data_IF_455027600477
#
_entry.id   IF_455027600477
#
_cell.length_a   1.000
_cell.length_b   1.000
_cell.length_c   1.000
_cell.angle_alpha   90.00
_cell.angle_beta   90.00
_cell.angle_gamma   90.00
#
_symmetry.space_group_name_H-M   'P 1'
#
loop_
_entity.id
_entity.type
_entity.pdbx_description
1 polymer ?
#
# COMPACT_ATOMS: atom_id res chain seq x y z
N UNK A 1 -10.36 6.23 11.02
CA UNK A 1 -11.51 6.86 9.45
C UNK A 1 -10.75 7.38 8.35
N UNK A 2 -10.09 7.72 8.09
CA UNK A 2 -9.58 8.08 7.12
C UNK A 2 -9.09 6.90 5.85
N UNK A 3 -8.65 5.62 6.66
CA UNK A 3 -8.25 4.56 6.00
C UNK A 3 -9.52 3.59 5.22
N UNK A 4 -10.67 4.02 6.02
CA UNK A 4 -11.63 3.03 5.55
C UNK A 4 -12.15 3.69 4.60
N UNK A 5 -12.23 5.27 3.74
CA UNK A 5 -12.58 6.05 2.81
C UNK A 5 -12.15 6.47 2.36
N UNK A 6 -10.61 5.75 2.22
CA UNK A 6 -9.88 5.41 1.02
C UNK A 6 -10.54 4.26 0.32
N UNK A 7 -10.31 3.18 1.40
CA UNK A 7 -11.46 1.61 0.67
C UNK A 7 -12.52 1.89 -0.33
N UNK A 8 -13.23 2.60 0.23
CA UNK A 8 -14.41 3.43 -0.49
C UNK A 8 -14.33 3.83 -1.57
N UNK A 9 -13.56 4.85 -1.33
CA UNK A 9 -13.10 6.10 -2.44
C UNK A 9 -12.80 5.12 -3.81
N UNK A 10 -11.38 4.09 -3.86
CA UNK A 10 -10.68 2.91 -4.24
C UNK A 10 -12.02 1.83 -5.23
N UNK A 11 -12.83 1.73 -4.24
CA UNK A 11 -13.67 0.24 -4.65
C UNK A 11 -14.95 1.45 -5.76
N UNK A 12 -15.37 2.52 -5.46
CA UNK A 12 -16.46 3.09 -6.14
C UNK A 12 -15.58 3.91 -7.47
N UNK A 13 -14.34 4.10 -7.42
CA UNK A 13 -13.73 4.53 -8.64
C UNK A 13 -13.57 3.41 -9.83
N UNK A 14 -13.18 1.96 -9.19
CA UNK A 14 -12.96 0.57 -9.85
C UNK A 14 -14.63 0.51 -10.10
N UNK A 15 -15.97 0.75 -9.89
CA UNK A 15 -16.67 0.59 -10.29
C UNK A 15 -16.88 1.41 -11.23
N UNK A 16 -16.88 2.80 -11.11
CA UNK A 16 -16.85 3.81 -11.93
C UNK A 16 -16.37 3.38 -13.62
N UNK A 17 -14.83 3.07 -13.45
CA UNK A 17 -14.53 2.51 -14.11
C UNK A 17 -14.91 1.51 -15.25
N UNK A 18 -15.43 0.60 -14.79
CA UNK A 18 -16.31 -0.36 -15.68
C UNK A 18 -17.38 -0.10 -15.94
N UNK A 19 -18.08 0.01 -15.38
CA UNK A 19 -19.75 1.07 -15.92
C UNK A 19 -19.45 2.06 -16.96
N UNK A 20 -18.11 2.99 -16.84
CA UNK A 20 -17.88 3.70 -18.02
C UNK A 20 -17.68 3.24 -19.06
N UNK A 21 -16.74 1.53 -19.30
CA UNK A 21 -16.28 1.23 -20.50
C UNK A 21 -17.26 0.20 -20.74
N UNK A 22 -18.20 -0.25 -20.27
CA UNK A 22 -19.38 -1.25 -20.84
C UNK A 22 -20.74 -0.29 -21.10
N UNK A 23 -20.78 0.75 -20.72
CA UNK A 23 -21.60 1.86 -21.23
C UNK A 23 -21.21 2.77 -22.25
N UNK A 24 -19.74 2.36 -22.84
CA UNK A 24 -19.20 3.19 -24.03
C UNK A 24 -19.58 4.84 -23.10
N UNK A 25 -19.67 5.48 -22.25
CA UNK A 25 -19.22 6.80 -21.83
C UNK A 25 -17.94 7.22 -21.54
N UNK A 26 -16.85 6.16 -21.42
CA UNK A 26 -15.68 6.59 -21.31
C UNK A 26 -14.62 5.61 -22.61
N UNK A 27 -13.96 6.51 -23.33
CA UNK A 27 -13.21 5.85 -24.33
C UNK A 27 -11.93 4.46 -23.46
N UNK A 28 -11.71 3.47 -24.09
CA UNK A 28 -10.87 2.84 -23.45
C UNK A 28 -8.84 3.63 -23.37
N UNK A 29 -8.91 4.29 -24.79
CA UNK A 29 -7.85 4.34 -25.10
C UNK A 29 -7.46 5.81 -23.90
N UNK A 30 -8.55 6.93 -23.61
CA UNK A 30 -7.98 7.62 -22.71
C UNK A 30 -8.16 7.48 -21.41
N UNK A 31 -8.80 6.29 -20.64
CA UNK A 31 -8.64 5.11 -19.89
C UNK A 31 -7.34 4.59 -19.41
N UNK A 32 -6.90 4.04 -20.17
CA UNK A 32 -5.67 3.36 -20.49
C UNK A 32 -4.47 4.32 -20.22
N UNK A 33 -4.80 5.28 -21.30
CA UNK A 33 -3.56 6.38 -21.02
C UNK A 33 -3.49 6.91 -19.00
N UNK A 34 -4.80 7.97 -19.20
CA UNK A 34 -4.80 8.23 -17.78
C UNK A 34 -4.48 6.89 -16.62
N UNK A 35 -4.92 5.97 -16.71
CA UNK A 35 -4.18 5.44 -15.72
C UNK A 35 -2.75 4.91 -15.68
N UNK A 36 -2.09 4.77 -16.67
CA UNK A 36 -0.40 4.86 -16.87
C UNK A 36 -0.21 6.07 -16.19
N UNK A 37 -0.36 7.19 -16.83
CA UNK A 37 -0.54 8.41 -16.31
C UNK A 37 -0.44 8.74 -14.43
N UNK A 38 -1.78 8.19 -14.57
CA UNK A 38 -1.92 7.75 -12.43
C UNK A 38 -1.28 7.17 -11.99
N UNK A 39 -0.50 6.02 -12.44
CA UNK A 39 0.58 5.19 -11.87
C UNK A 39 1.69 5.80 -11.56
N UNK A 40 1.81 6.48 -12.78
CA UNK A 40 3.51 7.34 -13.01
C UNK A 40 3.64 8.49 -11.97
N UNK A 41 2.97 8.95 -11.69
CA UNK A 41 2.64 9.96 -10.97
C UNK A 41 2.41 9.53 -9.55
N UNK A 42 2.05 8.45 -8.92
CA UNK A 42 1.99 7.97 -7.86
C UNK A 42 3.34 7.33 -7.66
N UNK A 43 3.99 7.09 -8.49
CA UNK A 43 5.41 6.27 -8.07
C UNK A 43 6.45 7.64 -8.28
N UNK A 44 6.25 8.38 -9.08
CA UNK A 44 6.91 9.95 -8.59
C UNK A 44 6.83 10.30 -7.05
N UNK A 45 5.52 10.73 -7.10
CA UNK A 45 5.36 11.29 -5.81
C UNK A 45 6.07 10.25 -4.36
N UNK A 46 5.62 8.64 -5.01
CA UNK A 46 6.56 7.99 -3.34
C UNK A 46 7.79 8.56 -3.19
N UNK A 47 8.65 8.28 -4.12
CA UNK A 47 9.88 8.54 -4.80
C UNK A 47 10.20 9.61 -4.48
N UNK A 48 9.53 11.01 -4.64
CA UNK A 48 9.69 12.32 -4.19
C UNK A 48 9.61 12.24 -2.41
N UNK A 49 8.77 11.69 -1.74
CA UNK A 49 8.79 11.43 -0.39
C UNK A 49 10.00 11.00 0.12
N UNK A 50 10.37 9.86 -0.34
CA UNK A 50 11.88 9.50 -0.03
C UNK A 50 12.85 10.24 -0.16
N UNK A 51 13.18 10.94 -0.95
CA UNK A 51 14.09 11.66 -1.44
C UNK A 51 13.90 12.91 -0.32
N UNK A 52 12.58 13.50 -0.11
CA UNK A 52 12.52 14.36 0.83
C UNK A 52 12.87 14.05 2.22
N UNK A 53 12.45 12.61 2.62
CA UNK A 53 13.05 12.55 3.77
C UNK A 53 14.38 11.98 4.34
N UNK A 54 15.38 11.70 3.21
CA UNK A 54 16.94 12.11 3.30
C UNK A 54 16.75 13.41 3.42
N UNK A 55 16.69 14.22 2.46
CA UNK A 55 17.34 15.71 2.50
C UNK A 55 17.05 16.58 3.85
N UNK A 56 16.00 16.22 4.58
CA UNK A 56 15.50 16.61 5.90
C UNK A 56 15.87 15.90 7.17
N UNK A 57 16.52 14.25 6.83
CA UNK A 57 17.01 14.02 8.14
C UNK A 57 18.97 13.17 7.94
N UNK A 58 19.31 13.61 6.66
CA UNK A 58 20.50 13.03 6.42
C UNK A 58 20.43 11.25 7.11
N UNK A 59 19.92 11.15 7.43
CA UNK A 59 19.52 9.64 8.20
C UNK A 59 20.71 8.22 7.25
N UNK A 60 21.19 8.23 5.54
CA UNK A 60 21.91 7.45 5.67
C UNK A 60 23.15 7.65 4.52
N UNK A 61 24.13 7.42 5.35
CA UNK A 61 26.21 7.98 4.77
C UNK A 61 25.99 8.06 3.29
N UNK A 62 25.44 6.79 2.12
CA UNK A 62 25.52 6.51 1.18
C UNK A 62 24.43 6.66 0.11
N UNK A 63 24.90 7.65 -0.93
CA UNK A 63 23.89 7.81 -1.96
C UNK A 63 23.90 6.49 -2.94
N UNK A 64 24.11 5.24 -3.06
CA UNK A 64 24.11 4.51 -3.57
C UNK A 64 23.34 3.35 -3.03
N UNK A 65 22.81 3.81 -1.62
CA UNK A 65 21.96 2.77 -0.85
C UNK A 65 20.38 4.23 -0.97
N UNK A 66 20.60 5.43 -1.45
CA UNK A 66 19.18 5.92 -1.46
C UNK A 66 18.53 5.96 -2.87
N UNK A 67 19.71 5.47 -3.89
CA UNK A 67 19.22 5.47 -4.89
C UNK A 67 18.52 3.92 -5.28
N UNK A 68 19.05 2.69 -4.71
CA UNK A 68 18.10 1.90 -5.20
C UNK A 68 16.93 1.85 -3.81
N UNK A 69 17.02 2.37 -3.05
CA UNK A 69 15.47 2.57 -2.06
C UNK A 69 14.21 3.60 -2.80
N UNK A 70 15.34 4.29 -4.06
CA UNK A 70 14.43 5.32 -4.99
C UNK A 70 13.53 4.43 -5.97
N UNK A 71 14.70 3.40 -6.38
CA UNK A 71 14.06 2.82 -7.54
C UNK A 71 13.32 1.65 -7.09
N UNK A 72 13.34 1.10 -5.53
CA UNK A 72 11.97 0.54 -5.06
C UNK A 72 11.06 1.28 -5.07
N UNK A 73 10.85 2.29 -4.50
CA UNK A 73 9.75 3.35 -4.49
C UNK A 73 9.07 3.66 -5.70
N UNK A 74 9.68 4.13 -6.81
CA UNK A 74 9.15 3.58 -8.20
C UNK A 74 8.46 2.44 -8.35
N UNK A 75 9.10 1.32 -8.18
CA UNK A 75 8.57 -0.12 -8.30
C UNK A 75 7.17 -0.26 -7.62
N UNK A 76 7.00 0.44 -6.52
CA UNK A 76 6.14 0.05 -5.38
C UNK A 76 4.60 0.31 -6.03
N UNK A 77 4.27 1.22 -6.96
CA UNK A 77 3.14 1.08 -7.21
C UNK A 77 2.45 0.14 -8.36
N UNK A 78 3.36 -0.37 -9.06
CA UNK A 78 2.88 -2.36 -9.69
C UNK A 78 2.55 -3.22 -8.42
N UNK A 79 3.42 -3.56 -7.65
CA UNK A 79 2.87 -4.61 -6.85
C UNK A 79 2.55 -4.43 -5.39
N UNK A 80 2.79 -3.34 -4.55
CA UNK A 80 2.65 -2.71 -3.50
C UNK A 80 1.25 -2.20 -2.88
N UNK A 81 0.90 -1.74 -3.97
CA UNK A 81 -0.34 -0.76 -4.53
C UNK A 81 -1.29 -2.11 -4.30
N UNK A 82 -1.37 -2.84 -5.51
CA UNK A 82 -2.15 -3.86 -5.63
C UNK A 82 -2.81 -4.49 -4.23
N UNK A 83 -1.30 -5.38 -3.84
CA UNK A 83 -1.10 -6.09 -2.71
C UNK A 83 -2.40 -5.21 -1.18
N UNK A 84 -1.70 -3.68 -1.25
CA UNK A 84 -2.58 -3.13 -0.34
C UNK A 84 -3.64 -3.48 -0.60
N UNK A 85 -4.70 -2.83 -1.93
CA UNK A 85 -5.56 -2.79 -2.00
C UNK A 85 -6.74 -4.08 -1.64
N UNK A 86 -5.65 -5.12 -2.04
CA UNK A 86 -6.07 -6.65 -1.92
C UNK A 86 -6.41 -6.82 -0.79
N UNK A 87 -5.45 -6.91 0.21
CA UNK A 87 -5.75 -7.21 1.82
C UNK A 87 -6.48 -6.26 2.70
N UNK A 88 -6.98 -4.73 2.23
CA UNK A 88 -7.75 -3.67 2.69
C UNK A 88 -9.01 -4.33 2.34
N UNK A 89 -9.47 -4.31 0.88
CA UNK A 89 -10.59 -5.81 0.41
C UNK A 89 -11.13 -6.88 1.29
N UNK A 90 -9.80 -7.34 1.64
CA UNK A 90 -10.07 -8.81 2.69
C UNK A 90 -10.64 -8.44 3.89
N UNK A 91 -10.34 -7.39 4.41
CA UNK A 91 -10.36 -6.60 5.95
C UNK A 91 -11.69 -5.90 6.00
N UNK A 92 -12.30 -5.19 5.10
CA UNK A 92 -13.37 -4.70 4.68
C UNK A 92 -14.39 -5.69 4.32
N UNK A 93 -14.24 -6.88 3.89
CA UNK A 93 -15.27 -8.08 3.80
C UNK A 93 -14.96 -8.78 5.18
N UNK A 94 -14.10 -8.86 6.01
CA UNK A 94 -14.40 -9.36 7.20
C UNK A 94 -14.97 -8.29 8.41
N UNK A 95 -14.93 -7.23 7.93
CA UNK A 95 -15.65 -6.19 8.89
C UNK A 95 -17.23 -6.67 8.58
N UNK A 96 -17.86 -6.26 7.27
CA UNK A 96 -19.10 -6.67 6.88
C UNK A 96 -19.28 -7.97 6.99
N UNK A 97 -19.16 -9.02 7.22
CA UNK A 97 -19.37 -10.37 7.51
C UNK A 97 -19.25 -10.50 8.66
N UNK A 98 -19.11 -9.38 9.64
CA UNK A 98 -18.81 -9.49 10.89
C UNK A 98 -18.03 -11.06 11.59
N UNK A 99 -16.71 -11.52 10.68
CA UNK A 99 -16.32 -12.51 10.93
C UNK A 99 -15.21 -12.44 12.52
N UNK A 100 -15.11 -12.79 13.43
CA UNK A 100 -14.45 -12.53 14.25
C UNK A 100 -12.85 -12.22 13.58
N UNK A 101 -11.78 -11.41 13.90
CA UNK A 101 -10.54 -10.71 13.20
C UNK A 101 -10.03 -12.09 14.37
N UNK A 102 -9.59 -13.40 13.74
CA UNK A 102 -8.66 -13.68 14.88
C UNK A 102 -7.69 -13.60 13.88
N UNK A 103 -6.63 -12.26 14.26
CA UNK A 103 -5.01 -12.27 14.37
C UNK A 103 -4.90 -13.45 14.75
N UNK A 104 -3.56 -14.67 13.89
CA UNK A 104 -3.67 -15.56 14.16
C UNK A 104 -2.97 -15.81 15.21
N UNK A 105 -3.08 -16.89 16.36
CA UNK A 105 -2.78 -17.25 17.44
C UNK A 105 -0.97 -16.70 17.93
N UNK A 106 -1.24 -15.91 18.92
CA UNK A 106 -0.05 -15.22 18.94
C UNK A 106 0.93 -15.82 20.26
N UNK A 107 1.15 -17.00 19.78
CA UNK A 107 1.99 -17.65 20.99
C UNK A 107 3.10 -16.94 21.35
N UNK A 108 2.55 -15.76 22.55
CA UNK A 108 3.83 -15.27 23.11
C UNK A 108 4.62 -16.15 23.91
N UNK A 109 5.72 -16.16 23.61
CA UNK A 109 6.68 -16.99 24.41
C UNK A 109 7.42 -15.72 24.93
N UNK A 110 6.87 -15.96 26.36
CA UNK A 110 6.83 -15.16 27.61
C UNK A 110 8.89 -15.18 27.90
N UNK A 111 9.38 -14.50 27.98
CA UNK A 111 10.67 -14.09 28.75
C UNK A 111 10.99 -14.75 29.90
N UNK A 112 10.36 -15.53 30.43
CA UNK A 112 10.26 -16.20 31.31
C UNK A 112 11.07 -17.46 32.02
N UNK A 113 12.52 -17.93 31.62
CA UNK A 113 13.24 -18.85 31.27
C UNK A 113 14.93 -18.10 31.81
N UNK A 114 15.31 -17.05 31.85
CA UNK A 114 16.76 -16.88 31.39
C UNK A 114 17.13 -16.47 32.95
N UNK A 115 16.44 -16.21 34.21
CA UNK A 115 16.61 -15.65 35.61
C UNK A 115 17.28 -16.69 36.73
N UNK A 116 17.59 -18.06 36.19
CA UNK A 116 18.03 -19.15 37.36
C UNK A 116 19.01 -20.00 37.01
N UNK A 117 20.34 -19.04 36.64
CA UNK A 117 22.02 -20.25 36.61
C UNK A 117 23.21 -19.23 37.16
N UNK A 118 22.53 -18.51 38.37
CA UNK A 118 24.11 -17.80 38.89
C UNK A 118 23.89 -18.23 40.15
N UNK A 119 23.76 -19.14 40.86
CA UNK A 119 23.99 -19.22 42.25
C UNK A 119 24.88 -20.62 42.66
#
# INVERSE_FOLDING_TARGET
>A
MVELLSAVVELTGYIIIILGIILSFVSIEITMVMGVVTIFYGSLLSALAVLLEEWTYHKYPDVKSILKLYLWALTESFWYRPLLVWWRFEGLWMFLTRRKSSWGDMNRKGVAGVERQQS
#
